data_IF_737152551109
#
_entry.id   IF_737152551109
#
_cell.length_a   1.000
_cell.length_b   1.000
_cell.length_c   1.000
_cell.angle_alpha   90.00
_cell.angle_beta   90.00
_cell.angle_gamma   90.00
#
_symmetry.space_group_name_H-M   'P 1'
#
loop_
_entity.id
_entity.type
_entity.pdbx_description
1 polymer ?
#
# COMPACT_ATOMS: atom_id res chain seq x y z
N UNK A 1 3.97 -18.23 -22.85
CA UNK A 1 3.92 -16.53 -23.02
C UNK A 1 4.83 -15.95 -24.19
N UNK A 2 4.31 -15.10 -24.77
CA UNK A 2 5.42 -14.65 -26.30
C UNK A 2 5.83 -13.26 -25.46
N UNK A 3 6.88 -12.22 -25.84
CA UNK A 3 7.43 -11.67 -25.57
C UNK A 3 6.51 -10.40 -25.03
N UNK A 4 5.42 -9.99 -26.26
CA UNK A 4 4.21 -8.93 -26.11
C UNK A 4 3.05 -8.87 -25.09
N UNK A 5 3.14 -10.27 -24.87
CA UNK A 5 1.87 -10.47 -23.99
C UNK A 5 2.22 -10.77 -22.44
N UNK A 6 3.83 -10.92 -22.37
CA UNK A 6 4.31 -10.43 -20.84
C UNK A 6 4.30 -9.03 -20.81
N UNK A 7 4.83 -8.28 -21.72
CA UNK A 7 4.95 -6.91 -21.70
C UNK A 7 3.44 -6.11 -21.30
N UNK A 8 2.59 -6.90 -22.06
CA UNK A 8 1.11 -5.83 -21.54
C UNK A 8 0.53 -6.71 -20.24
N UNK A 9 1.05 -7.75 -20.07
CA UNK A 9 0.31 -8.05 -18.76
C UNK A 9 1.41 -7.45 -17.38
N UNK A 10 2.63 -6.46 -17.37
CA UNK A 10 3.50 -6.37 -16.42
C UNK A 10 3.04 -4.47 -16.95
N UNK A 11 2.82 -4.08 -17.72
CA UNK A 11 1.91 -2.80 -17.76
C UNK A 11 0.81 -2.95 -17.24
N UNK A 12 -0.42 -3.93 -17.39
CA UNK A 12 -1.49 -3.70 -16.75
C UNK A 12 -1.78 -3.89 -14.92
N UNK A 13 -0.66 -4.64 -14.74
CA UNK A 13 -0.19 -4.76 -12.97
C UNK A 13 0.09 -3.03 -12.85
N UNK A 14 1.21 -2.68 -13.32
CA UNK A 14 1.63 -1.40 -13.12
C UNK A 14 0.53 -0.18 -13.05
N UNK A 15 0.00 -0.48 -13.89
CA UNK A 15 -1.31 0.37 -14.31
C UNK A 15 -2.37 0.15 -12.71
N UNK A 16 -2.93 -1.12 -12.59
CA UNK A 16 -3.65 -1.35 -11.05
C UNK A 16 -2.85 -0.70 -9.92
N UNK A 17 -1.76 -1.25 -9.41
CA UNK A 17 -1.00 -0.75 -8.35
C UNK A 17 -1.05 1.00 -8.30
N UNK A 18 -0.25 1.65 -9.39
CA UNK A 18 -0.14 2.92 -9.67
C UNK A 18 -1.82 3.78 -9.09
N UNK A 19 -3.16 2.91 -9.90
CA UNK A 19 -4.81 3.31 -9.16
C UNK A 19 -4.46 2.63 -7.68
N UNK A 20 -4.12 1.72 -7.04
CA UNK A 20 -3.96 1.73 -5.83
C UNK A 20 -3.44 2.68 -4.53
N UNK A 21 -2.07 3.00 -5.08
CA UNK A 21 -1.71 4.14 -4.59
C UNK A 21 -2.17 5.36 -4.53
N UNK A 22 -2.77 5.36 -5.87
CA UNK A 22 -3.74 6.95 -5.87
C UNK A 22 -4.69 6.62 -4.81
N UNK A 23 -5.23 5.92 -4.65
CA UNK A 23 -6.75 5.58 -3.70
C UNK A 23 -6.19 5.82 -2.50
N UNK A 24 -5.25 5.28 -2.31
CA UNK A 24 -4.75 5.40 -0.89
C UNK A 24 -3.99 7.10 -0.43
N UNK A 25 -3.34 7.62 -1.53
CA UNK A 25 -2.97 8.68 -1.35
C UNK A 25 -4.32 9.68 -1.17
N UNK A 26 -5.17 9.62 -2.11
CA UNK A 26 -6.43 10.44 -1.60
C UNK A 26 -7.32 9.97 -0.22
N UNK A 27 -7.29 8.83 -0.08
CA UNK A 27 -7.23 8.47 1.52
C UNK A 27 -7.28 9.35 2.47
N UNK A 28 -5.68 9.42 1.97
CA UNK A 28 -4.68 9.71 3.26
C UNK A 28 -4.92 11.21 3.67
N UNK A 29 -5.47 11.77 2.36
CA UNK A 29 -5.29 13.38 2.41
C UNK A 29 -6.48 13.66 2.66
N UNK A 30 -7.27 13.10 2.22
CA UNK A 30 -9.17 13.15 3.14
C UNK A 30 -8.54 13.23 4.54
N UNK A 31 -8.61 11.86 5.03
CA UNK A 31 -8.19 11.62 6.44
C UNK A 31 -7.43 12.62 7.29
N UNK A 32 -6.32 13.63 6.82
CA UNK A 32 -5.72 14.79 7.14
C UNK A 32 -6.71 15.98 7.49
N UNK A 33 -6.87 16.17 6.21
CA UNK A 33 -8.33 16.95 6.37
C UNK A 33 -9.57 17.16 7.80
N UNK A 34 -9.41 16.35 8.25
CA UNK A 34 -10.38 15.46 8.96
C UNK A 34 -9.83 15.33 10.45
N UNK A 35 -8.61 15.48 10.32
CA UNK A 35 -7.40 14.87 11.77
C UNK A 35 -6.56 16.12 12.02
N UNK A 36 -7.55 17.13 13.24
CA UNK A 36 -6.24 18.59 13.51
C UNK A 36 -4.90 17.96 14.01
N UNK A 37 -4.60 17.59 14.78
CA UNK A 37 -3.14 17.48 15.20
C UNK A 37 -3.46 16.56 16.14
N UNK A 38 -1.89 15.63 16.12
CA UNK A 38 -1.67 14.88 17.31
C UNK A 38 -1.29 13.54 16.60
N UNK A 39 -0.73 12.50 17.10
CA UNK A 39 0.01 11.28 16.52
C UNK A 39 -0.66 10.91 15.21
N UNK A 40 -2.12 10.95 15.48
CA UNK A 40 -2.54 10.42 14.27
C UNK A 40 -2.09 10.92 12.81
N UNK A 41 -2.35 12.28 13.34
CA UNK A 41 -1.81 13.22 12.23
C UNK A 41 -1.03 13.55 11.80
N UNK A 42 0.05 13.11 12.18
CA UNK A 42 2.02 12.76 12.04
C UNK A 42 1.74 11.61 11.35
N UNK A 43 1.17 10.27 12.05
CA UNK A 43 1.14 8.96 10.89
C UNK A 43 0.39 9.50 9.68
N UNK A 44 -0.54 9.85 9.63
CA UNK A 44 -1.20 10.09 8.32
C UNK A 44 -0.79 10.92 6.90
N UNK A 45 0.25 11.70 7.85
CA UNK A 45 1.02 12.79 6.73
C UNK A 45 2.15 12.34 6.24
N UNK A 46 2.77 11.02 6.99
CA UNK A 46 3.51 10.29 7.12
C UNK A 46 3.36 9.18 5.78
N UNK A 47 2.05 8.74 6.19
CA UNK A 47 1.43 7.38 5.12
C UNK A 47 1.18 8.29 3.82
N UNK A 48 0.71 9.44 3.89
CA UNK A 48 0.29 10.09 2.18
C UNK A 48 1.63 10.48 2.03
N UNK A 49 2.94 10.73 2.44
CA UNK A 49 3.90 10.75 1.70
C UNK A 49 4.29 9.42 1.20
N UNK A 50 4.42 8.78 1.85
CA UNK A 50 4.73 7.14 1.40
C UNK A 50 4.05 6.87 0.11
N UNK A 51 2.56 6.72 0.23
CA UNK A 51 1.67 6.32 -0.99
C UNK A 51 2.11 7.45 -2.55
N UNK A 52 2.47 8.45 -2.10
CA UNK A 52 3.07 9.51 -3.41
C UNK A 52 4.33 9.18 -3.60
N UNK A 53 5.63 8.63 -2.80
CA UNK A 53 6.66 8.02 -3.47
C UNK A 53 6.67 6.93 -4.08
N UNK A 54 5.26 6.06 -3.34
CA UNK A 54 5.12 4.15 -4.04
C UNK A 54 4.39 4.82 -5.55
N UNK A 55 3.64 5.73 -5.44
CA UNK A 55 2.96 5.92 -7.10
C UNK A 55 4.13 6.70 -8.27
N UNK A 56 4.91 7.66 -7.91
CA UNK A 56 5.52 8.05 -8.74
C UNK A 56 7.02 7.45 -8.72
N UNK A 57 7.41 6.05 -8.02
CA UNK A 57 8.00 5.08 -8.31
C UNK A 57 7.56 4.18 -9.16
N UNK A 58 6.60 3.38 -9.07
CA UNK A 58 5.65 2.82 -10.22
C UNK A 58 5.34 3.23 -11.54
N UNK A 59 5.34 5.06 -10.96
CA UNK A 59 5.24 5.89 -13.03
C UNK A 59 6.37 5.80 -13.49
N UNK A 60 7.30 6.00 -13.21
CA UNK A 60 8.74 5.65 -13.12
C UNK A 60 8.78 4.67 -14.01
N UNK A 61 8.90 3.11 -13.36
CA UNK A 61 8.98 2.21 -13.81
C UNK A 61 8.18 2.03 -15.45
N UNK A 62 7.03 2.58 -15.16
CA UNK A 62 6.24 2.51 -16.27
C UNK A 62 6.88 2.98 -17.23
N UNK A 63 7.36 4.15 -17.27
CA UNK A 63 8.24 4.62 -18.60
C UNK A 63 9.08 4.66 -18.64
N UNK A 64 10.05 4.24 -17.68
CA UNK A 64 11.46 3.96 -17.97
C UNK A 64 11.60 2.60 -18.71
N UNK A 65 10.95 1.46 -17.71
CA UNK A 65 11.03 -0.22 -17.84
C UNK A 65 11.96 -0.36 -16.37
N UNK A 66 12.71 0.38 -16.54
CA UNK A 66 13.67 0.65 -15.22
C UNK A 66 13.50 0.29 -13.91
N UNK A 67 13.90 -0.71 -12.66
CA UNK A 67 13.82 0.14 -11.35
C UNK A 67 15.27 0.26 -10.77
N UNK A 68 15.04 1.80 -10.28
CA UNK A 68 15.90 1.95 -9.38
C UNK A 68 16.33 1.05 -8.00
N UNK A 69 16.85 0.10 -7.89
CA UNK A 69 17.67 -0.36 -6.78
C UNK A 69 18.35 -0.15 -5.98
N UNK A 70 18.09 1.18 -4.73
CA UNK A 70 18.56 1.54 -3.35
C UNK A 70 18.57 -0.10 -2.85
N UNK A 71 19.66 -0.67 -2.70
CA UNK A 71 19.80 -2.01 -2.13
C UNK A 71 19.43 -3.49 -2.42
N UNK A 72 19.41 -4.49 -2.38
CA UNK A 72 19.08 -5.26 -2.67
C UNK A 72 18.55 -6.31 -1.52
N UNK A 73 17.44 -6.12 -1.14
CA UNK A 73 16.67 -6.49 0.54
C UNK A 73 16.31 -7.99 0.34
N UNK A 74 16.62 -8.68 1.21
CA UNK A 74 16.18 -10.55 1.72
C UNK A 74 14.99 -10.23 2.13
N UNK A 75 13.58 -10.94 1.69
CA UNK A 75 12.44 -10.52 2.25
C UNK A 75 12.50 -11.50 3.48
N UNK A 76 11.43 -10.93 4.09
CA UNK A 76 11.37 -12.03 5.65
C UNK A 76 9.76 -11.90 4.89
N UNK A 77 8.79 -13.12 5.35
CA UNK A 77 7.99 -14.05 4.81
C UNK A 77 7.04 -13.69 6.27
N UNK A 78 6.22 -12.58 6.46
CA UNK A 78 4.66 -12.54 7.28
C UNK A 78 3.56 -12.60 6.81
N UNK A 79 3.28 -13.96 6.92
CA UNK A 79 1.92 -14.15 6.46
C UNK A 79 0.66 -13.47 7.34
N UNK A 80 0.51 -12.38 6.80
CA UNK A 80 -1.47 -12.06 7.15
C UNK A 80 -2.56 -13.02 6.89
N UNK A 81 -3.65 -12.73 7.30
CA UNK A 81 -4.52 -13.81 7.19
C UNK A 81 -5.69 -13.21 6.46
N UNK A 82 -5.83 -14.34 5.10
CA UNK A 82 -6.19 -14.35 3.66
C UNK A 82 -7.62 -13.41 3.67
N UNK A 83 -8.25 -14.18 4.81
CA UNK A 83 -9.46 -13.95 4.70
C UNK A 83 -10.55 -12.96 4.96
N UNK A 84 -9.76 -11.62 5.71
CA UNK A 84 -10.08 -10.70 5.60
C UNK A 84 -10.23 -9.91 4.81
N UNK A 85 -9.45 -9.86 4.02
CA UNK A 85 -9.34 -8.90 2.92
C UNK A 85 -10.68 -8.99 1.78
N UNK A 86 -10.77 -10.53 1.05
CA UNK A 86 -12.19 -10.48 0.76
C UNK A 86 -13.20 -10.22 0.78
N UNK A 87 -13.32 -9.88 2.10
CA UNK A 87 -14.60 -9.33 2.67
C UNK A 87 -15.06 -7.88 2.54
N UNK A 88 -13.68 -7.32 2.71
CA UNK A 88 -13.54 -5.77 2.77
C UNK A 88 -13.94 -5.39 1.25
N UNK A 89 -12.91 -5.97 0.27
CA UNK A 89 -13.55 -5.55 -1.29
C UNK A 89 -14.80 -5.67 -1.83
N UNK A 90 -15.22 -7.00 -1.39
CA UNK A 90 -16.57 -7.09 -1.53
C UNK A 90 -17.73 -6.44 -1.40
N UNK A 91 -17.82 -5.59 0.04
CA UNK A 91 -18.44 -4.53 0.47
C UNK A 91 -18.15 -3.33 0.32
N UNK A 92 -17.02 -2.76 -0.51
CA UNK A 92 -16.69 -1.30 -0.40
C UNK A 92 -15.95 -1.40 0.74
N UNK A 93 -14.86 -0.03 0.39
CA UNK A 93 -14.27 1.11 1.23
C UNK A 93 -15.50 1.66 2.46
N UNK A 94 -14.89 1.38 3.57
CA UNK A 94 -15.98 2.31 4.80
C UNK A 94 -15.50 3.79 4.04
N UNK A 95 -16.33 4.79 4.09
CA UNK A 95 -16.63 6.11 3.41
C UNK A 95 -15.93 7.06 4.73
N UNK A 96 -15.13 7.70 4.93
CA UNK A 96 -14.72 8.45 5.86
C UNK A 96 -15.70 9.69 5.94
N UNK A 97 -16.98 10.58 6.87
CA UNK A 97 -17.72 11.41 6.81
C UNK A 97 -16.67 12.34 8.06
N UNK A 98 -17.24 13.84 7.67
CA UNK A 98 -16.33 14.74 8.31
C UNK A 98 -16.42 15.00 9.90
N UNK A 99 -17.53 13.81 10.54
CA UNK A 99 -17.81 13.10 12.10
C UNK A 99 -16.99 11.89 12.44
N UNK A 100 -16.13 11.37 11.53
CA UNK A 100 -15.28 10.00 11.34
C UNK A 100 -14.17 10.56 12.76
N UNK A 101 -14.77 9.48 14.20
CA UNK A 101 -13.45 9.54 15.15
C UNK A 101 -11.90 9.01 14.66
N UNK A 102 -11.17 9.68 15.29
CA UNK A 102 -9.37 9.35 15.21
C UNK A 102 -9.46 7.35 15.16
N UNK A 103 -10.61 6.82 16.00
CA UNK A 103 -9.95 5.31 15.91
C UNK A 103 -10.56 4.86 14.60
N UNK A 104 -12.16 5.00 14.34
CA UNK A 104 -12.39 4.99 13.10
C UNK A 104 -11.63 4.88 11.79
N UNK A 105 -11.05 6.58 11.40
CA UNK A 105 -9.98 6.82 10.51
C UNK A 105 -9.02 5.63 10.66
N UNK A 106 -8.12 5.49 11.88
CA UNK A 106 -7.06 4.85 11.54
C UNK A 106 -7.55 2.73 11.51
N UNK A 107 -8.68 1.99 11.59
CA UNK A 107 -9.42 1.46 11.76
C UNK A 107 -9.32 1.25 10.34
N UNK A 108 -9.84 1.96 9.73
CA UNK A 108 -10.15 2.28 7.74
C UNK A 108 -8.95 2.28 7.35
N UNK A 109 -7.73 3.04 8.11
CA UNK A 109 -6.31 3.30 7.56
C UNK A 109 -5.76 1.65 7.54
N UNK A 110 -5.75 1.00 8.89
CA UNK A 110 -5.17 -0.40 9.01
C UNK A 110 -5.95 -1.32 8.40
N UNK A 111 -7.31 -1.71 7.64
CA UNK A 111 -7.55 -2.49 7.04
C UNK A 111 -6.61 -2.12 5.41
N UNK A 112 -6.94 -0.65 4.98
CA UNK A 112 -6.27 -0.47 3.99
C UNK A 112 -5.02 -1.13 3.31
N UNK A 113 -4.44 -0.75 4.61
CA UNK A 113 -3.12 -1.27 4.31
C UNK A 113 -2.64 -3.03 4.60
N UNK A 114 -3.34 -3.74 5.09
CA UNK A 114 -3.66 -5.32 5.71
C UNK A 114 -3.81 -5.22 3.84
N UNK A 115 -4.41 -5.23 3.05
CA UNK A 115 -4.99 -5.35 1.40
C UNK A 115 -4.19 -4.76 0.84
N UNK A 116 -3.41 -3.55 1.17
CA UNK A 116 -2.30 -3.46 0.47
C UNK A 116 -1.22 -4.02 0.19
N UNK A 117 -1.00 -4.47 1.55
CA UNK A 117 0.60 -5.55 1.72
C UNK A 117 0.23 -6.90 1.20
N UNK A 118 -1.32 -7.41 1.39
CA UNK A 118 -1.73 -8.80 0.87
C UNK A 118 -1.65 -9.15 -0.66
N UNK A 119 -2.21 -7.65 -1.10
CA UNK A 119 -2.07 -7.40 -2.55
C UNK A 119 -0.62 -7.79 -3.25
N UNK A 120 0.33 -7.35 -3.21
CA UNK A 120 2.16 -7.09 -2.93
C UNK A 120 2.09 -8.27 -2.55
N UNK A 121 2.01 -8.82 -1.82
CA UNK A 121 2.42 -10.22 -1.70
C UNK A 121 2.13 -11.09 -2.71
N UNK A 122 0.98 -11.03 -3.28
CA UNK A 122 -0.12 -11.75 -3.89
C UNK A 122 0.83 -12.23 -5.28
N UNK A 123 1.33 -11.00 -5.62
CA UNK A 123 1.92 -10.24 -6.97
C UNK A 123 3.49 -10.87 -6.90
N UNK A 124 3.92 -10.48 -6.06
CA UNK A 124 5.53 -10.81 -5.78
C UNK A 124 5.61 -12.20 -6.10
N UNK A 125 4.39 -13.27 -5.10
CA UNK A 125 4.78 -14.56 -5.30
C UNK A 125 4.00 -15.55 -6.87
N UNK A 126 3.29 -14.65 -7.16
CA UNK A 126 2.87 -15.32 -8.67
C UNK A 126 3.58 -14.38 -9.49
N UNK A 127 4.89 -13.53 -9.70
CA UNK A 127 6.01 -12.57 -10.66
C UNK A 127 6.44 -13.73 -11.19
N UNK A 128 6.76 -14.12 -12.31
CA UNK A 128 8.07 -14.57 -12.62
C UNK A 128 9.28 -13.43 -13.44
N UNK A 129 8.86 -12.66 -12.98
CA UNK A 129 9.53 -11.30 -13.90
C UNK A 129 10.15 -10.62 -12.78
N UNK A 130 11.72 -11.28 -12.97
CA UNK A 130 12.81 -10.49 -11.40
C UNK A 130 12.43 -9.02 -11.23
N UNK A 131 12.02 -8.14 -12.21
CA UNK A 131 12.30 -6.44 -11.54
C UNK A 131 10.16 -6.84 -10.84
N UNK A 132 9.43 -7.05 -11.63
CA UNK A 132 8.30 -7.06 -10.88
C UNK A 132 8.40 -7.81 -9.69
N UNK A 133 8.48 -8.96 -9.20
CA UNK A 133 9.15 -9.57 -8.05
C UNK A 133 9.92 -8.35 -7.20
N UNK A 134 11.24 -8.55 -7.51
CA UNK A 134 11.58 -7.47 -6.66
C UNK A 134 10.70 -5.79 -6.36
N UNK A 135 10.20 -5.16 -7.36
CA UNK A 135 9.21 -4.46 -6.77
C UNK A 135 8.04 -4.61 -5.66
N UNK A 136 7.34 -5.66 -6.17
CA UNK A 136 5.89 -5.85 -5.03
C UNK A 136 6.22 -6.67 -3.95
N UNK A 137 8.02 -7.07 -4.10
CA UNK A 137 8.22 -7.60 -2.56
C UNK A 137 8.65 -6.37 -1.77
N UNK A 138 9.37 -5.23 -2.16
CA UNK A 138 9.53 -3.83 -1.84
C UNK A 138 8.27 -3.52 -1.23
N UNK A 139 7.31 -3.34 -1.76
CA UNK A 139 5.77 -2.26 -1.67
C UNK A 139 5.30 -3.16 -0.53
N UNK A 140 5.21 -4.94 -0.96
CA UNK A 140 4.47 -5.46 0.33
C UNK A 140 5.15 -5.47 1.80
N UNK A 141 6.70 -5.03 1.70
CA UNK A 141 7.08 -4.99 3.10
C UNK A 141 6.70 -3.50 3.61
N UNK A 142 6.99 -2.43 3.00
CA UNK A 142 6.51 -0.87 2.75
C UNK A 142 4.97 -0.74 3.78
N UNK A 143 4.34 -1.91 3.06
CA UNK A 143 2.83 -1.77 3.63
C UNK A 143 2.87 -2.44 4.94
N UNK A 144 3.56 -3.55 4.83
CA UNK A 144 3.82 -4.58 6.50
C UNK A 144 3.96 -3.19 7.62
N UNK A 145 5.59 -2.43 6.98
CA UNK A 145 5.76 -1.74 8.31
C UNK A 145 4.47 -0.60 8.84
N UNK A 146 3.91 -0.52 7.82
CA UNK A 146 2.67 0.78 7.38
C UNK A 146 1.61 0.49 8.42
N UNK A 147 1.27 -1.24 8.54
CA UNK A 147 0.30 -1.48 9.27
C UNK A 147 0.74 -1.30 10.79
N UNK A 148 2.25 -2.07 11.22
CA UNK A 148 2.74 -1.60 12.32
C UNK A 148 2.98 -0.45 12.94
N UNK A 149 3.06 0.89 12.26
CA UNK A 149 2.89 1.87 12.69
C UNK A 149 1.54 2.43 12.63
N UNK A 150 0.29 1.75 11.82
CA UNK A 150 -1.07 2.12 12.51
C UNK A 150 -1.51 1.68 13.67
N UNK A 151 -0.82 -0.09 14.02
CA UNK A 151 -1.42 -0.46 15.15
C UNK A 151 -0.81 -0.13 16.53
N UNK A 152 0.69 0.40 16.03
CA UNK A 152 1.39 1.10 17.44
C UNK A 152 0.53 2.48 17.85
N UNK A 153 -0.12 3.39 17.33
CA UNK A 153 -0.63 4.53 17.42
C UNK A 153 -1.97 4.39 17.46
N UNK A 154 -2.92 3.00 17.14
CA UNK A 154 -4.33 2.78 17.97
C UNK A 154 -4.05 2.36 19.09
N UNK A 155 -2.56 1.55 19.38
CA UNK A 155 -2.34 0.86 20.95
C UNK A 155 -2.34 1.97 21.69
N UNK A 156 -1.40 2.88 21.41
CA UNK A 156 -0.84 3.59 22.46
C UNK A 156 0.39 3.59 22.72
N UNK A 157 1.14 2.45 22.01
CA UNK A 157 2.91 1.98 22.29
C UNK A 157 3.18 3.17 21.18
N UNK A 158 3.94 4.79 21.96
CA UNK A 158 4.22 5.27 21.13
C UNK A 158 5.92 5.25 22.19
N UNK A 159 7.17 4.84 20.87
CA UNK A 159 8.48 4.34 21.61
C UNK A 159 8.83 6.07 21.55
#
# INVERSE_FOLDING_TARGET
>A
MSKPFRKILVKLILEKAIMFEENAYRFYESALSMTASGDAADLLNKLLAAELRHRLKLEEIQNTGELETETAYKSGRDKLDEDEELDMISRGWPVLNPRSSREEILEVALAREKSACSFYNNLYEKSRIKIAEELFGMLAREESEHVIWISEVISGITR
#
